data_IF_326761732613
#
_entry.id   IF_326761732613
#
_cell.length_a   1.000
_cell.length_b   1.000
_cell.length_c   1.000
_cell.angle_alpha   90.00
_cell.angle_beta   90.00
_cell.angle_gamma   90.00
#
_symmetry.space_group_name_H-M   'P 1'
#
loop_
_entity.id
_entity.type
_entity.pdbx_description
1 polymer ?
#
# COMPACT_ATOMS: atom_id res chain seq x y z
N UNK A 1 18.38 -0.61 10.69
CA UNK A 1 19.33 -0.52 11.03
C UNK A 1 20.56 -1.72 10.59
N UNK A 2 19.79 -2.94 10.86
CA UNK A 2 21.08 -3.66 10.54
C UNK A 2 21.66 -3.87 8.90
N UNK A 3 20.62 -3.70 7.89
CA UNK A 3 20.70 -3.27 6.64
C UNK A 3 21.51 -2.30 6.25
N UNK A 4 21.16 -0.78 7.06
CA UNK A 4 22.00 -0.25 6.47
C UNK A 4 23.76 -0.16 6.84
N UNK A 5 24.10 -0.96 8.18
CA UNK A 5 25.37 -1.40 8.14
C UNK A 5 26.12 -2.45 7.57
N UNK A 6 25.01 -3.25 7.00
CA UNK A 6 25.55 -4.51 6.02
C UNK A 6 26.23 -3.52 4.19
N UNK A 7 25.16 -2.78 4.03
CA UNK A 7 25.62 -1.71 2.93
C UNK A 7 26.15 -0.50 3.45
N UNK A 8 27.31 -0.35 4.27
CA UNK A 8 27.93 0.62 4.67
C UNK A 8 27.28 2.07 4.53
N UNK A 9 25.73 2.47 4.80
CA UNK A 9 25.45 3.36 4.87
C UNK A 9 24.77 4.27 6.04
N UNK A 10 24.68 4.97 6.13
CA UNK A 10 24.33 5.86 6.90
C UNK A 10 22.80 6.28 6.20
N UNK A 11 21.50 6.78 6.73
CA UNK A 11 20.42 7.29 7.02
C UNK A 11 19.96 8.35 7.30
N UNK A 12 18.82 9.19 7.30
CA UNK A 12 18.19 10.05 8.13
C UNK A 12 17.73 9.45 8.86
N UNK A 13 17.89 10.25 10.49
CA UNK A 13 17.05 9.62 11.50
C UNK A 13 15.68 9.93 11.03
N UNK A 14 15.02 9.01 12.15
CA UNK A 14 13.75 8.49 11.37
C UNK A 14 12.60 9.44 11.96
N UNK A 15 12.93 10.14 12.97
CA UNK A 15 11.98 11.62 13.51
C UNK A 15 12.23 12.56 12.43
N UNK A 16 13.50 12.66 11.40
CA UNK A 16 13.34 13.93 10.94
C UNK A 16 13.06 13.72 9.20
N UNK A 17 12.30 12.28 9.42
CA UNK A 17 11.34 11.98 8.16
C UNK A 17 9.70 12.19 8.66
N UNK A 18 9.79 11.93 9.58
CA UNK A 18 8.56 12.61 10.39
C UNK A 18 8.18 13.81 9.95
N UNK A 19 9.14 14.55 10.67
CA UNK A 19 9.37 16.05 10.45
C UNK A 19 9.17 16.55 9.25
N UNK A 20 10.14 16.40 8.21
CA UNK A 20 9.53 16.38 6.17
C UNK A 20 8.24 16.18 5.96
N UNK A 21 7.59 14.78 6.42
CA UNK A 21 6.47 14.21 5.77
C UNK A 21 5.58 15.45 6.37
N UNK A 22 5.51 16.04 8.10
CA UNK A 22 4.42 17.13 8.52
C UNK A 22 4.28 18.12 7.77
N UNK A 23 5.81 18.56 7.28
CA UNK A 23 5.92 20.11 6.44
C UNK A 23 5.30 19.78 5.23
N UNK A 24 5.60 18.68 4.60
CA UNK A 24 4.77 18.47 3.17
C UNK A 24 3.48 18.40 3.36
N UNK A 25 2.79 18.01 4.07
CA UNK A 25 1.30 17.82 4.09
C UNK A 25 1.07 18.81 4.60
N UNK A 26 1.56 19.68 5.59
CA UNK A 26 1.07 21.38 6.14
C UNK A 26 0.87 21.89 4.63
N UNK A 27 2.18 21.59 4.00
CA UNK A 27 2.03 22.44 2.95
C UNK A 27 1.13 21.91 1.41
N UNK A 28 0.63 20.94 1.75
CA UNK A 28 -0.14 20.22 1.00
C UNK A 28 0.62 19.97 -0.63
N UNK A 29 1.90 19.51 0.19
CA UNK A 29 3.12 19.09 -1.36
C UNK A 29 2.92 17.36 -0.99
N UNK A 30 3.30 16.90 -2.38
CA UNK A 30 3.21 15.27 -2.53
C UNK A 30 4.60 14.76 -2.23
N UNK A 31 4.71 13.51 -0.78
CA UNK A 31 5.91 13.44 -0.44
C UNK A 31 6.23 11.86 -1.36
N UNK A 32 7.09 11.43 -2.13
CA UNK A 32 7.39 9.89 -2.12
C UNK A 32 9.07 9.54 -1.61
N UNK A 33 9.12 8.37 -1.35
CA UNK A 33 10.01 7.23 -0.80
C UNK A 33 9.72 6.68 -1.77
N UNK A 34 11.69 6.47 -1.94
CA UNK A 34 11.97 5.01 -2.89
C UNK A 34 12.99 4.07 -1.76
N UNK A 35 11.82 2.77 -1.61
CA UNK A 35 12.34 1.87 -1.06
C UNK A 35 13.02 0.92 -1.96
N UNK A 36 14.29 0.44 -1.92
CA UNK A 36 14.80 -0.67 -1.91
C UNK A 36 14.75 -2.20 -1.42
N UNK A 37 14.32 -2.81 -2.59
CA UNK A 37 13.14 -4.56 -2.00
C UNK A 37 14.55 -4.97 -1.71
N UNK A 38 14.97 -5.76 -1.18
CA UNK A 38 16.16 -7.49 -1.52
C UNK A 38 18.01 -6.22 -1.20
N UNK A 39 17.99 -5.70 -0.64
CA UNK A 39 19.18 -5.39 -0.09
C UNK A 39 19.68 -6.26 0.68
N UNK A 40 21.46 -6.69 0.43
CA UNK A 40 21.86 -7.39 1.71
C UNK A 40 21.54 -7.20 3.24
N UNK A 41 20.82 -8.41 3.98
CA UNK A 41 20.89 -7.89 5.45
C UNK A 41 19.26 -7.49 6.00
N UNK A 42 18.32 -7.33 4.48
CA UNK A 42 17.14 -7.11 4.88
C UNK A 42 16.38 -8.28 4.74
N UNK A 43 14.96 -8.52 4.92
CA UNK A 43 14.08 -9.69 5.22
C UNK A 43 12.51 -9.63 4.69
N UNK A 44 12.19 -10.36 4.53
CA UNK A 44 10.63 -10.47 4.40
C UNK A 44 10.08 -9.14 5.60
N UNK A 45 10.42 -9.81 6.40
CA UNK A 45 9.45 -8.92 7.81
C UNK A 45 10.01 -7.13 7.77
N UNK A 46 11.08 -6.99 7.28
CA UNK A 46 11.89 -5.53 7.31
C UNK A 46 11.41 -4.69 6.47
N UNK A 47 10.93 -5.39 5.21
CA UNK A 47 10.71 -4.93 3.78
C UNK A 47 9.47 -4.57 4.37
N UNK A 48 8.62 -5.50 4.87
CA UNK A 48 6.76 -5.16 4.95
C UNK A 48 6.90 -3.85 6.01
N UNK A 49 7.73 -4.50 7.37
CA UNK A 49 7.85 -3.29 8.10
C UNK A 49 7.99 -1.70 7.68
N UNK A 50 8.74 -1.83 6.49
CA UNK A 50 9.90 -0.46 5.70
C UNK A 50 8.24 0.38 5.08
N UNK A 51 7.32 -0.72 4.32
CA UNK A 51 6.37 -0.41 3.63
C UNK A 51 5.13 0.26 4.65
N UNK A 52 4.81 -0.28 6.15
CA UNK A 52 3.75 0.02 6.83
C UNK A 52 4.52 1.55 7.22
N UNK A 53 5.61 1.71 7.67
CA UNK A 53 5.80 2.81 8.33
C UNK A 53 5.27 4.26 6.75
N UNK A 54 5.83 3.86 5.48
CA UNK A 54 5.41 4.92 4.54
C UNK A 54 3.76 4.92 4.60
N UNK A 55 3.18 3.83 4.87
CA UNK A 55 1.52 4.06 5.17
C UNK A 55 1.01 4.60 6.55
N UNK A 56 2.09 4.76 7.61
CA UNK A 56 1.66 5.44 8.94
C UNK A 56 2.22 6.76 8.47
N UNK A 57 2.87 6.77 7.68
CA UNK A 57 3.22 8.57 7.17
C UNK A 57 2.33 9.20 5.63
N UNK A 58 1.60 8.71 5.35
CA UNK A 58 0.66 8.54 4.17
C UNK A 58 1.68 9.27 2.95
N UNK A 59 3.18 8.90 2.85
CA UNK A 59 3.94 8.58 1.96
C UNK A 59 4.09 7.73 0.79
N UNK A 60 3.89 8.04 0.07
CA UNK A 60 3.58 7.15 -1.68
C UNK A 60 5.28 6.26 -1.88
N UNK A 61 5.21 5.37 -2.14
CA UNK A 61 6.19 4.42 -2.22
C UNK A 61 6.53 3.81 -3.61
N UNK A 62 7.93 4.31 -3.94
CA UNK A 62 8.12 3.63 -5.47
C UNK A 62 9.32 2.62 -4.62
N UNK A 63 8.67 1.41 -4.95
CA UNK A 63 9.66 0.26 -4.28
C UNK A 63 10.42 -0.24 -5.30
N UNK A 64 11.62 -0.40 -5.42
CA UNK A 64 12.87 -0.39 -7.14
C UNK A 64 13.16 -2.20 -5.80
N UNK A 65 13.34 -2.71 -7.70
CA UNK A 65 14.35 -4.16 -7.05
C UNK A 65 15.39 -3.81 -6.82
N UNK A 66 16.85 -4.17 -6.10
CA UNK A 66 18.17 -4.19 -5.91
C UNK A 66 18.79 -4.53 -7.35
N UNK A 67 19.20 -3.53 -7.79
CA UNK A 67 20.07 -4.32 -8.93
C UNK A 67 21.87 -3.82 -9.13
N UNK A 68 22.32 -4.73 -9.13
CA UNK A 68 24.30 -4.60 -9.09
C UNK A 68 24.77 -4.12 -9.69
N UNK A 69 24.94 -2.73 -9.33
CA UNK A 69 25.51 -1.81 -10.58
C UNK A 69 27.18 -2.55 -10.66
N UNK A 70 27.23 -1.97 -12.21
CA UNK A 70 29.01 -2.70 -12.39
C UNK A 70 30.14 -2.25 -11.63
N UNK A 71 30.06 -1.23 -11.08
CA UNK A 71 31.07 -0.19 -10.43
C UNK A 71 30.39 0.11 -8.39
N UNK A 72 29.65 -0.94 -8.31
CA UNK A 72 29.63 -0.68 -7.00
C UNK A 72 30.21 -1.72 -6.27
N UNK A 73 30.80 -1.55 -4.92
CA UNK A 73 30.96 -2.08 -3.87
C UNK A 73 30.51 -3.49 -3.45
N UNK A 74 28.96 -3.68 -3.78
CA UNK A 74 27.92 -4.45 -3.30
C UNK A 74 28.16 -5.94 -4.78
N UNK A 75 29.16 -5.40 -5.63
CA UNK A 75 29.70 -6.30 -6.88
C UNK A 75 30.38 -6.88 -6.83
N UNK A 76 31.58 -6.70 -5.77
CA UNK A 76 32.86 -6.97 -5.77
C UNK A 76 32.42 -8.68 -5.42
N UNK A 77 33.65 -9.19 -6.23
CA UNK A 77 33.63 -10.67 -5.78
C UNK A 77 34.03 -11.22 -4.28
N UNK A 78 34.44 -10.40 -3.38
CA UNK A 78 34.73 -10.86 -2.23
C UNK A 78 33.18 -10.47 -0.98
N UNK A 79 32.57 -8.90 -1.47
CA UNK A 79 31.66 -8.76 -1.17
C UNK A 79 30.31 -9.91 -1.38
N UNK A 80 30.29 -9.99 -2.73
CA UNK A 80 29.05 -11.00 -3.17
C UNK A 80 29.57 -12.09 -2.03
N UNK A 81 30.49 -12.74 -2.31
CA UNK A 81 30.54 -13.97 -1.51
C UNK A 81 30.49 -14.08 0.18
N UNK A 82 31.04 -12.39 0.59
CA UNK A 82 30.99 -12.67 2.17
C UNK A 82 29.32 -12.44 2.24
N UNK A 83 28.41 -12.15 1.37
CA UNK A 83 26.66 -11.62 1.75
C UNK A 83 26.05 -12.63 0.98
N UNK A 84 26.75 -13.71 0.21
CA UNK A 84 25.96 -14.96 -0.05
C UNK A 84 24.91 -14.26 -1.38
N UNK A 85 25.46 -13.35 -2.17
CA UNK A 85 24.72 -13.07 -3.64
C UNK A 85 24.57 -13.59 -4.25
N UNK A 86 23.33 -13.75 -4.22
CA UNK A 86 23.13 -14.45 -6.37
C UNK A 86 22.34 -13.78 -6.77
N UNK A 87 23.15 -13.41 -8.17
CA UNK A 87 22.43 -12.12 -8.88
C UNK A 87 21.06 -12.80 -10.13
N UNK A 88 20.19 -12.37 -11.02
CA UNK A 88 19.92 -12.60 -12.30
C UNK A 88 20.57 -12.14 -12.94
N UNK A 89 20.63 -12.80 -14.70
CA UNK A 89 21.00 -12.17 -15.56
C UNK A 89 20.27 -10.68 -16.09
N UNK A 90 21.06 -9.55 -16.32
CA UNK A 90 20.62 -8.60 -16.03
C UNK A 90 21.31 -7.46 -14.16
N UNK A 91 21.42 -8.02 -13.82
CA UNK A 91 22.04 -8.11 -11.84
C UNK A 91 21.30 -7.49 -11.04
N UNK A 92 20.34 -7.89 -10.89
CA UNK A 92 18.77 -7.99 -10.18
C UNK A 92 19.36 -9.30 -9.02
N UNK A 93 19.51 -8.44 -7.90
CA UNK A 93 20.17 -8.95 -6.56
C UNK A 93 18.75 -9.93 -6.25
N UNK A 94 18.51 -11.32 -6.34
CA UNK A 94 17.98 -12.02 -5.75
C UNK A 94 17.50 -13.06 -4.80
N UNK A 95 18.69 -13.17 -3.88
CA UNK A 95 19.18 -13.81 -2.93
C UNK A 95 20.01 -13.47 -1.99
N UNK A 96 20.06 -13.20 -0.96
CA UNK A 96 21.36 -13.09 -0.03
C UNK A 96 21.50 -13.90 0.96
N UNK A 97 22.71 -13.68 1.88
CA UNK A 97 22.92 -14.20 3.24
C UNK A 97 21.86 -14.47 4.70
N UNK A 98 20.65 -13.02 4.19
CA UNK A 98 19.88 -12.31 5.21
C UNK A 98 18.43 -13.02 4.48
N UNK A 99 17.94 -13.45 3.27
CA UNK A 99 16.83 -13.83 2.80
C UNK A 99 16.94 -14.69 1.42
N UNK A 100 16.11 -15.76 1.21
CA UNK A 100 16.08 -17.09 0.21
C UNK A 100 15.35 -16.39 -1.18
N UNK A 101 15.76 -17.38 -2.07
CA UNK A 101 15.23 -16.71 -3.55
C UNK A 101 13.30 -16.37 -3.31
N UNK A 102 12.74 -17.61 -2.36
CA UNK A 102 11.10 -17.49 -2.23
C UNK A 102 10.66 -16.28 -0.81
N UNK A 103 11.55 -15.99 0.07
CA UNK A 103 11.90 -14.93 0.62
C UNK A 103 11.39 -13.47 -0.46
N UNK A 104 11.97 -13.55 -1.91
CA UNK A 104 12.51 -12.63 -2.48
C UNK A 104 11.29 -12.63 -3.57
N UNK A 105 10.78 -13.54 -4.07
CA UNK A 105 9.32 -13.61 -4.81
C UNK A 105 8.11 -13.36 -3.94
N UNK A 106 8.32 -13.65 -2.32
CA UNK A 106 7.40 -12.83 -1.75
C UNK A 106 7.16 -11.77 -1.30
N UNK A 107 8.71 -10.68 -1.21
CA UNK A 107 8.26 -9.77 -1.26
C UNK A 107 8.13 -9.26 -2.26
N UNK A 108 8.86 -9.18 -3.67
CA UNK A 108 8.29 -8.83 -5.05
C UNK A 108 6.22 -8.99 -5.36
N UNK A 109 6.43 -9.92 -4.81
CA UNK A 109 4.85 -10.78 -4.70
C UNK A 109 4.10 -9.05 -4.19
N UNK A 110 4.34 -8.90 -2.88
CA UNK A 110 3.79 -7.98 -1.45
C UNK A 110 4.22 -6.73 -2.29
N UNK A 111 5.09 -6.32 -2.94
CA UNK A 111 5.68 -5.00 -3.67
C UNK A 111 4.46 -4.47 -4.42
N UNK A 112 4.10 -5.83 -5.55
CA UNK A 112 2.84 -5.48 -6.46
C UNK A 112 1.61 -5.42 -5.90
N UNK A 113 1.17 -5.79 -4.83
CA UNK A 113 0.15 -5.97 -4.40
C UNK A 113 0.65 -4.74 -3.65
N UNK A 114 1.05 -3.88 -2.69
CA UNK A 114 1.29 -2.39 -2.38
C UNK A 114 0.83 -1.88 -3.58
N UNK A 115 1.89 -1.93 -4.64
CA UNK A 115 1.42 -0.65 -5.74
C UNK A 115 0.37 -0.98 -5.76
N UNK A 116 -0.31 -1.86 -6.24
CA UNK A 116 -1.91 -1.57 -6.84
C UNK A 116 -2.83 -1.52 -5.67
N UNK A 117 -2.61 -1.81 -4.60
CA UNK A 117 -3.50 -1.58 -3.21
C UNK A 117 -3.59 0.17 -2.71
N UNK A 118 -2.28 0.50 -2.59
CA UNK A 118 -1.76 1.59 -2.54
C UNK A 118 -1.39 2.58 -2.93
N UNK A 119 -0.32 2.14 -3.48
CA UNK A 119 -0.20 3.46 -4.50
C UNK A 119 -0.77 3.90 -6.12
N UNK A 120 -1.63 3.06 -6.10
CA UNK A 120 -3.11 3.31 -7.03
C UNK A 120 -4.38 3.44 -6.25
N UNK A 121 -4.39 3.14 -5.11
CA UNK A 121 -5.50 3.29 -3.84
C UNK A 121 -6.36 2.69 -4.45
N UNK A 122 -6.58 0.79 -5.14
CA UNK A 122 -7.31 0.31 -4.82
C UNK A 122 -8.20 -0.28 -3.71
N UNK A 123 -7.37 -0.40 -2.82
CA UNK A 123 -8.22 -0.42 -1.32
C UNK A 123 -7.52 0.44 -0.41
N UNK A 124 -6.75 1.35 -0.26
CA UNK A 124 -6.39 2.43 0.64
C UNK A 124 -7.55 2.96 1.45
N UNK A 125 -8.48 3.12 0.94
CA UNK A 125 -9.44 3.67 1.99
C UNK A 125 -9.81 2.73 3.12
N UNK A 126 -10.61 1.33 2.34
CA UNK A 126 -10.52 0.63 3.20
C UNK A 126 -9.26 -0.16 3.68
N UNK A 127 -8.59 0.11 3.66
CA UNK A 127 -7.23 -0.93 4.50
C UNK A 127 -6.86 0.32 5.55
N UNK A 128 -7.71 1.66 5.32
CA UNK A 128 -7.31 2.25 6.90
C UNK A 128 -8.54 1.95 7.66
N UNK A 129 -9.77 2.09 7.34
CA UNK A 129 -11.04 1.41 7.66
C UNK A 129 -10.58 -0.07 8.27
N UNK A 130 -10.09 -1.05 7.78
CA UNK A 130 -9.51 -2.47 8.18
C UNK A 130 -9.16 -2.22 9.24
N UNK A 131 -7.97 -1.17 9.80
CA UNK A 131 -6.73 -1.06 10.54
C UNK A 131 -7.96 -0.11 11.52
N UNK A 132 -8.53 0.46 11.53
CA UNK A 132 -9.36 0.90 12.90
C UNK A 132 -10.14 0.11 13.54
N UNK A 133 -10.79 -1.11 12.60
CA UNK A 133 -12.05 -2.03 13.45
C UNK A 133 -11.34 -2.82 14.01
N UNK A 134 -9.89 -3.96 13.19
CA UNK A 134 -9.65 -4.92 13.83
C UNK A 134 -7.97 -5.02 13.92
N UNK A 135 -7.37 -3.92 13.97
CA UNK A 135 -6.00 -3.35 14.34
C UNK A 135 -5.50 -4.09 13.11
N UNK A 136 -5.26 -4.04 12.32
CA UNK A 136 -4.31 -5.21 11.10
C UNK A 136 -3.93 -3.85 10.69
N UNK A 137 -2.68 -3.49 10.39
CA UNK A 137 -2.06 -2.92 9.46
C UNK A 137 -2.27 -3.05 7.86
N UNK A 138 -1.99 -2.04 7.14
CA UNK A 138 -2.39 -1.75 5.63
C UNK A 138 -1.27 -2.51 4.94
N UNK A 139 -0.68 -2.77 5.26
CA UNK A 139 0.53 -3.70 4.49
C UNK A 139 0.02 -5.46 4.76
N UNK A 140 -0.07 -5.65 6.14
CA UNK A 140 -0.64 -7.07 6.28
C UNK A 140 -2.05 -7.50 5.39
N UNK A 141 -2.76 -6.47 5.72
CA UNK A 141 -4.25 -7.02 4.73
C UNK A 141 -4.01 -6.58 3.76
N UNK A 142 -3.47 -5.90 2.53
CA UNK A 142 -2.57 -6.21 0.93
C UNK A 142 -1.81 -6.85 0.87
N UNK A 143 -1.07 -7.98 1.85
CA UNK A 143 -0.55 -9.13 1.56
C UNK A 143 -1.63 -10.51 1.93
N UNK A 144 -2.35 -10.31 2.99
CA UNK A 144 -3.51 -11.08 3.33
C UNK A 144 -4.62 -11.42 1.72
N UNK A 145 -5.46 -10.27 1.62
CA UNK A 145 -6.14 -10.12 0.05
C UNK A 145 -5.12 -10.89 -1.19
N UNK A 146 -3.65 -10.41 -1.04
CA UNK A 146 -2.88 -10.75 -2.56
C UNK A 146 -3.08 -12.76 -2.09
N UNK A 147 -2.65 -12.96 -0.94
CA UNK A 147 -2.43 -14.60 -0.32
C UNK A 147 -3.58 -15.43 -0.62
N UNK A 148 -5.10 -14.61 -0.12
CA UNK A 148 -6.26 -15.58 -0.27
C UNK A 148 -6.66 -15.57 -1.34
N UNK A 149 -6.50 -14.63 -2.57
CA UNK A 149 -6.84 -14.29 -4.04
C UNK A 149 -6.03 -14.99 -4.62
N UNK A 150 -4.94 -15.59 -4.44
CA UNK A 150 -3.93 -15.92 -5.36
C UNK A 150 -4.42 -17.73 -4.90
N UNK A 151 -4.37 -18.13 -3.95
CA UNK A 151 -4.48 -19.37 -3.21
C UNK A 151 -5.63 -20.05 -3.79
N UNK A 152 -6.83 -19.44 -3.42
CA UNK A 152 -8.55 -19.31 -3.67
C UNK A 152 -8.93 -18.09 -5.20
N UNK A 153 -8.12 -18.95 -6.47
CA UNK A 153 -8.74 -17.69 -7.83
C UNK A 153 -10.45 -18.08 -7.76
N UNK A 154 -10.42 -19.39 -7.76
CA UNK A 154 -12.38 -19.53 -7.99
C UNK A 154 -13.22 -18.55 -7.03
N UNK A 155 -13.00 -18.78 -5.95
CA UNK A 155 -13.61 -17.68 -5.02
C UNK A 155 -13.71 -16.67 -4.79
N UNK A 156 -12.21 -15.77 -5.15
CA UNK A 156 -12.24 -14.16 -5.32
C UNK A 156 -11.77 -14.11 -6.80
N UNK A 157 -12.15 -14.57 -7.67
CA UNK A 157 -11.83 -14.32 -8.99
C UNK A 157 -11.97 -12.50 -9.58
N UNK A 158 -12.07 -12.01 -9.06
CA UNK A 158 -12.12 -10.74 -9.83
C UNK A 158 -11.11 -9.97 -9.32
N UNK A 159 -10.22 -10.54 -7.70
CA UNK A 159 -9.42 -9.54 -6.61
C UNK A 159 -8.06 -10.65 -7.51
N UNK A 160 -8.31 -11.45 -7.67
CA UNK A 160 -7.12 -12.34 -8.22
C UNK A 160 -6.77 -11.93 -9.93
N UNK A 161 -7.70 -11.83 -10.74
CA UNK A 161 -7.66 -11.16 -11.88
C UNK A 161 -6.93 -9.55 -12.05
N UNK A 162 -7.39 -8.59 -11.08
CA UNK A 162 -6.71 -7.51 -10.34
C UNK A 162 -5.22 -7.29 -10.17
N UNK A 163 -5.28 -8.34 -9.20
CA UNK A 163 -3.85 -8.41 -9.19
C UNK A 163 -2.81 -8.72 -10.27
N UNK A 164 -2.87 -9.60 -11.34
CA UNK A 164 -2.62 -10.26 -12.21
C UNK A 164 -2.78 -9.33 -13.53
N UNK A 165 -3.33 -8.12 -13.27
CA UNK A 165 -3.46 -7.02 -14.02
C UNK A 165 -1.56 -6.35 -14.30
N UNK A 166 -0.98 -6.10 -13.12
CA UNK A 166 0.07 -5.66 -13.00
C UNK A 166 1.52 -6.57 -13.59
N UNK A 167 0.87 -7.66 -13.76
CA UNK A 167 1.76 -9.26 -14.09
C UNK A 167 1.87 -9.01 -15.63
N UNK A 168 0.41 -8.69 -16.63
CA UNK A 168 0.57 -8.67 -17.68
C UNK A 168 0.45 -7.55 -18.47
N UNK A 169 0.56 -6.26 -17.81
CA UNK A 169 0.29 -5.23 -18.34
C UNK A 169 -1.27 -5.08 -19.03
N UNK A 170 -2.18 -5.94 -18.49
CA UNK A 170 -3.81 -5.93 -18.89
C UNK A 170 -4.87 -4.86 -18.40
N UNK A 171 -5.79 -4.53 -18.96
CA UNK A 171 -6.95 -3.52 -19.12
C UNK A 171 -7.26 -4.07 -17.37
N UNK A 172 -7.70 -2.75 -16.22
CA UNK A 172 -7.76 -4.05 -15.18
C UNK A 172 -9.46 -4.13 -15.71
N UNK A 173 -10.33 -4.77 -14.59
CA UNK A 173 -11.46 -5.77 -14.69
C UNK A 173 -12.73 -4.77 -15.28
N UNK A 174 -13.56 -4.76 -16.27
CA UNK A 174 -14.10 -3.35 -16.62
C UNK A 174 -15.21 -3.13 -15.69
N UNK A 175 -15.20 -3.72 -14.71
CA UNK A 175 -16.28 -3.32 -13.60
C UNK A 175 -15.68 -3.36 -12.29
N UNK A 176 -15.25 -1.73 -11.52
CA UNK A 176 -15.23 -1.56 -10.23
C UNK A 176 -15.86 -2.25 -9.56
N UNK A 177 -17.14 -1.97 -9.49
CA UNK A 177 -18.24 -2.66 -8.63
C UNK A 177 -18.36 -3.89 -8.02
N UNK A 178 -18.03 -4.48 -9.08
CA UNK A 178 -17.70 -6.19 -8.92
C UNK A 178 -16.10 -5.74 -7.68
N UNK A 179 -15.15 -5.41 -8.00
CA UNK A 179 -14.34 -5.79 -7.22
C UNK A 179 -14.51 -5.11 -6.08
N UNK A 180 -15.48 -4.14 -5.97
CA UNK A 180 -15.68 -3.62 -4.53
C UNK A 180 -16.55 -4.23 -4.03
N UNK A 181 -17.41 -5.39 -4.63
CA UNK A 181 -18.53 -6.17 -4.11
C UNK A 181 -17.66 -7.55 -3.68
N UNK A 182 -16.40 -8.24 -3.92
CA UNK A 182 -15.86 -8.81 -3.63
C UNK A 182 -15.28 -8.81 -2.56
N UNK A 183 -14.73 -7.15 -2.22
CA UNK A 183 -13.92 -6.88 -1.51
C UNK A 183 -14.75 -6.99 -0.03
N UNK A 184 -16.01 -6.35 -0.10
CA UNK A 184 -16.95 -6.67 0.72
C UNK A 184 -17.19 -7.41 1.24
N UNK A 185 -17.67 -9.08 0.20
CA UNK A 185 -17.47 -9.97 0.62
C UNK A 185 -16.38 -10.32 1.56
N UNK A 186 -15.44 -9.79 0.96
CA UNK A 186 -14.42 -10.65 1.91
C UNK A 186 -14.01 -10.20 3.31
N UNK A 187 -14.31 -9.06 3.16
CA UNK A 187 -14.39 -7.80 4.65
C UNK A 187 -14.98 -8.88 5.81
N UNK A 188 -16.41 -9.36 5.14
CA UNK A 188 -17.12 -9.60 6.15
C UNK A 188 -17.18 -11.11 6.10
N UNK A 189 -16.91 -12.21 4.93
CA UNK A 189 -16.46 -13.11 5.52
C UNK A 189 -15.57 -14.08 5.52
N UNK A 190 -13.99 -12.75 5.75
CA UNK A 190 -13.09 -13.63 5.76
C UNK A 190 -12.15 -12.65 7.31
N UNK A 191 -12.76 -11.30 6.95
CA UNK A 191 -12.24 -10.58 8.38
C UNK A 191 -13.47 -10.53 9.41
N UNK A 192 -14.31 -10.94 9.01
CA UNK A 192 -15.07 -10.60 10.04
C UNK A 192 -15.88 -9.16 10.81
N UNK A 193 -15.83 -8.77 10.03
CA UNK A 193 -16.14 -7.41 10.10
C UNK A 193 -18.07 -7.45 9.81
N UNK A 194 -18.38 -6.36 10.61
CA UNK A 194 -19.63 -6.28 10.32
C UNK A 194 -20.08 -5.67 9.57
N UNK A 195 -21.15 -6.08 8.33
CA UNK A 195 -21.90 -5.42 7.39
C UNK A 195 -22.53 -4.63 8.00
N UNK A 196 -22.28 -3.72 8.36
CA UNK A 196 -23.02 -2.48 8.83
C UNK A 196 -23.06 -1.08 7.55
N UNK A 197 -23.45 0.35 8.04
CA UNK A 197 -23.68 1.62 7.40
C UNK A 197 -22.25 2.36 7.07
N UNK A 198 -20.95 2.21 8.31
CA UNK A 198 -20.06 2.25 8.37
C UNK A 198 -18.67 1.59 7.32
N UNK A 199 -19.02 0.10 6.99
CA UNK A 199 -18.61 -0.84 6.23
C UNK A 199 -19.14 -0.34 4.79
N UNK A 200 -20.29 0.07 4.64
CA UNK A 200 -20.70 0.57 3.28
C UNK A 200 -20.18 1.68 2.60
N UNK A 201 -20.11 2.85 3.58
CA UNK A 201 -19.35 4.44 3.84
C UNK A 201 -18.13 3.77 3.18
N UNK A 202 -16.92 2.97 4.10
CA UNK A 202 -15.90 2.85 3.29
C UNK A 202 -15.89 2.52 2.10
N UNK A 203 -16.75 1.25 1.80
CA UNK A 203 -16.49 0.79 0.60
C UNK A 203 -16.88 1.27 -0.53
N UNK A 204 -18.18 2.58 -0.16
CA UNK A 204 -18.62 3.27 -0.73
C UNK A 204 -17.10 5.14 -1.37
N UNK A 205 -16.83 4.93 -0.32
CA UNK A 205 -15.44 6.15 -0.70
C UNK A 205 -14.75 5.40 -1.26
N UNK A 206 -14.24 4.06 -1.48
CA UNK A 206 -13.08 3.40 -2.14
C UNK A 206 -13.63 3.19 -3.40
N UNK A 207 -14.68 3.09 -3.80
CA UNK A 207 -15.60 3.03 -4.80
C UNK A 207 -15.56 4.51 -5.62
N UNK A 208 -15.58 5.45 -5.02
CA UNK A 208 -15.84 6.51 -5.49
C UNK A 208 -14.15 7.17 -5.72
N UNK A 209 -13.33 6.53 -5.74
CA UNK A 209 -11.70 6.86 -5.87
C UNK A 209 -10.69 5.68 -6.90
N UNK A 210 -11.70 4.88 -7.33
CA UNK A 210 -11.52 4.43 -8.40
C UNK A 210 -11.64 4.79 -9.74
N UNK A 211 -10.67 4.17 -10.75
CA UNK A 211 -10.92 4.78 -12.37
C UNK A 211 -12.61 4.64 -12.77
N UNK A 212 -13.11 5.63 -13.14
CA UNK A 212 -14.10 6.35 -13.74
C UNK A 212 -14.19 7.42 -15.18
N UNK A 213 -14.21 6.69 -16.29
CA UNK A 213 -13.56 7.23 -17.48
C UNK A 213 -15.08 8.08 -17.78
N UNK A 214 -16.08 7.44 -17.51
CA UNK A 214 -17.51 8.09 -17.80
C UNK A 214 -18.02 9.17 -16.73
N UNK A 215 -17.32 9.19 -15.77
CA UNK A 215 -17.86 10.27 -14.31
C UNK A 215 -17.20 11.61 -14.87
N UNK A 216 -18.24 12.36 -14.39
CA UNK A 216 -18.45 13.96 -14.88
C UNK A 216 -17.14 14.37 -12.99
N UNK A 217 -16.37 14.80 -13.47
CA UNK A 217 -16.22 15.82 -12.23
C UNK A 217 -16.15 16.99 -11.91
N UNK A 218 -16.54 17.72 -11.02
CA UNK A 218 -16.48 17.14 -9.63
C UNK A 218 -17.98 16.53 -9.10
N UNK A 219 -17.53 15.22 -8.68
CA UNK A 219 -18.72 14.21 -8.44
C UNK A 219 -19.18 14.64 -6.91
N UNK A 220 -20.55 14.15 -6.57
CA UNK A 220 -20.70 14.68 -5.12
C UNK A 220 -21.06 13.09 -4.65
N UNK A 221 -20.83 12.02 -3.30
CA UNK A 221 -21.69 11.49 -2.77
C UNK A 221 -21.72 11.28 -1.76
N UNK A 222 -23.10 11.52 -1.31
CA UNK A 222 -24.12 11.01 -0.01
C UNK A 222 -23.45 9.97 0.55
N UNK A 223 -23.13 10.07 2.06
CA UNK A 223 -22.29 9.12 2.64
C UNK A 223 -23.19 9.12 4.45
N UNK A 224 -23.24 7.68 4.65
CA UNK A 224 -24.20 8.03 6.15
C UNK A 224 -22.99 8.25 7.29
N UNK A 225 -21.98 8.44 6.91
CA UNK A 225 -20.92 8.69 7.92
C UNK A 225 -19.56 10.04 7.59
N UNK A 226 -19.86 10.65 8.16
CA UNK A 226 -18.18 11.54 7.40
C UNK A 226 -17.00 11.17 7.29
N UNK A 227 -16.76 10.32 6.62
CA UNK A 227 -15.18 9.45 6.13
C UNK A 227 -13.76 10.53 6.23
N UNK A 228 -14.32 12.33 5.25
CA UNK A 228 -13.56 12.89 5.44
C UNK A 228 -12.92 13.32 6.78
N UNK A 229 -13.94 14.18 8.10
CA UNK A 229 -13.88 14.59 8.63
C UNK A 229 -12.79 13.22 9.90
N UNK A 230 -13.26 11.74 10.26
CA UNK A 230 -12.96 10.82 10.04
C UNK A 230 -11.12 10.46 10.37
N UNK A 231 -11.28 10.55 8.53
CA UNK A 231 -9.82 9.91 8.05
C UNK A 231 -8.80 11.66 8.56
N UNK A 232 -9.33 12.46 8.52
CA UNK A 232 -8.38 13.59 9.21
C UNK A 232 -8.12 13.38 10.76
N UNK A 233 -9.31 12.86 11.15
CA UNK A 233 -8.58 12.67 12.67
C UNK A 233 -7.26 11.49 12.52
N UNK A 234 -7.49 10.46 12.19
CA UNK A 234 -6.09 9.22 11.55
C UNK A 234 -5.36 10.09 11.49
N UNK A 235 -5.58 10.69 10.48
CA UNK A 235 -3.81 11.20 10.10
C UNK A 235 -3.30 12.22 10.87
N UNK A 236 -3.87 12.62 11.73
CA UNK A 236 -3.66 13.81 13.12
C UNK A 236 -3.13 12.81 14.08
N UNK A 237 -3.85 11.48 14.29
CA UNK A 237 -3.00 10.43 15.83
C UNK A 237 -2.02 9.94 15.11
N UNK A 238 -1.81 10.15 14.21
CA UNK A 238 -0.54 9.07 13.23
C UNK A 238 0.48 10.17 13.15
N UNK A 239 0.47 11.58 13.07
CA UNK A 239 1.37 12.35 13.18
C UNK A 239 1.48 12.59 14.81
N UNK A 240 0.25 12.60 15.96
CA UNK A 240 1.31 13.10 17.34
C UNK A 240 2.30 11.73 18.15
N UNK A 241 2.35 10.66 16.90
CA UNK A 241 3.05 9.52 16.98
C UNK A 241 1.97 7.97 17.72
N UNK A 242 0.90 8.14 17.44
CA UNK A 242 -0.43 6.79 17.97
C UNK A 242 -0.34 6.37 16.95
N UNK A 243 1.19 5.78 16.84
CA UNK A 243 0.99 4.42 15.58
C UNK A 243 1.01 2.86 15.96
N UNK A 244 0.57 3.00 17.28
CA UNK A 244 0.19 1.10 18.12
C UNK A 244 -0.85 1.00 18.61
N UNK A 245 -1.10 2.56 19.29
CA UNK A 245 -2.23 2.80 19.80
C UNK A 245 -3.36 3.63 19.71
N UNK A 246 -3.56 3.83 18.10
CA UNK A 246 -4.45 4.80 16.98
C UNK A 246 -5.97 4.86 17.44
N UNK A 247 -5.94 3.25 17.39
CA UNK A 247 -7.13 2.81 17.62
C UNK A 247 -8.01 3.19 19.08
N UNK A 248 -7.36 3.76 19.97
CA UNK A 248 -7.73 4.34 21.09
C UNK A 248 -7.94 5.75 21.34
N UNK A 249 -7.76 6.34 20.20
CA UNK A 249 -7.40 7.98 19.98
C UNK A 249 -8.12 8.27 18.48
N UNK A 250 -8.43 7.57 17.99
CA UNK A 250 -9.52 7.43 16.70
C UNK A 250 -10.93 7.06 16.85
N UNK A 251 -11.87 7.64 16.81
CA UNK A 251 -13.30 7.26 17.61
C UNK A 251 -13.52 6.84 16.12
N UNK A 252 -14.53 5.40 16.26
CA UNK A 252 -15.08 4.59 15.31
C UNK A 252 -15.75 5.06 14.27
N UNK A 253 -16.01 5.05 12.62
CA UNK A 253 -16.57 5.94 11.76
C UNK A 253 -17.92 5.97 11.61
N UNK A 254 -18.55 4.80 12.33
CA UNK A 254 -19.85 5.06 12.84
C UNK A 254 -20.13 6.07 14.00
N UNK A 255 -19.64 7.07 14.14
CA UNK A 255 -19.53 8.09 15.45
C UNK A 255 -19.38 9.09 14.79
N UNK A 256 -19.58 9.18 13.37
CA UNK A 256 -19.52 10.38 12.71
C UNK A 256 -20.73 10.28 11.88
N UNK A 257 -21.58 11.44 11.56
CA UNK A 257 -22.79 11.35 10.89
C UNK A 257 -22.48 11.41 9.94
N UNK A 258 -23.84 12.26 9.00
CA UNK A 258 -23.60 11.81 7.22
C UNK A 258 -22.82 13.13 6.69
N UNK A 259 -22.69 12.80 5.79
CA UNK A 259 -21.80 13.98 5.19
C UNK A 259 -21.74 14.26 3.48
N UNK A 260 -21.63 14.44 2.74
CA UNK A 260 -21.87 14.78 1.74
C UNK A 260 -20.40 14.87 1.05
N UNK A 261 -19.40 13.92 0.70
CA UNK A 261 -18.20 14.03 0.15
C UNK A 261 -17.81 14.37 -1.58
N UNK A 262 -17.19 15.33 -2.09
CA UNK A 262 -17.06 15.77 -3.04
C UNK A 262 -15.87 15.57 -3.63
N UNK A 263 -15.41 14.97 -4.54
CA UNK A 263 -14.56 14.60 -4.93
C UNK A 263 -14.33 15.42 -6.49
N UNK A 264 -13.03 16.06 -6.45
CA UNK A 264 -12.56 16.95 -7.83
C UNK A 264 -11.21 15.90 -8.41
N UNK A 265 -11.03 16.07 -9.96
CA UNK A 265 -10.15 15.51 -10.58
C UNK A 265 -9.54 16.50 -11.11
N UNK A 266 -8.64 17.35 -10.77
CA UNK A 266 -7.97 18.20 -11.53
C UNK A 266 -7.36 17.68 -12.57
N UNK A 267 -6.14 16.85 -12.35
CA UNK A 267 -5.71 15.89 -13.09
C UNK A 267 -5.89 15.12 -14.08
N UNK A 268 -7.19 14.71 -13.75
CA UNK A 268 -8.16 13.49 -14.51
C UNK A 268 -7.44 12.44 -14.82
N UNK A 269 -6.67 11.99 -13.27
CA UNK A 269 -6.49 10.84 -12.69
C UNK A 269 -7.68 9.88 -12.68
N UNK A 270 -8.55 10.27 -12.35
CA UNK A 270 -9.55 8.85 -12.18
C UNK A 270 -10.38 8.65 -14.10
N UNK A 271 -9.81 9.44 -14.49
CA UNK A 271 -10.81 9.41 -16.34
C UNK A 271 -9.40 8.32 -16.99
N UNK A 272 -8.93 8.49 -16.26
CA UNK A 272 -7.83 7.04 -16.90
C UNK A 272 -7.61 5.59 -16.31
N UNK A 273 -8.07 4.94 -17.58
CA UNK A 273 -7.39 3.28 -17.47
C UNK A 273 -6.33 3.03 -16.59
N UNK A 274 -6.26 2.49 -15.06
CA UNK A 274 -4.82 2.66 -15.07
C UNK A 274 -3.71 1.74 -15.79
N UNK A 275 -4.48 1.08 -17.05
CA UNK A 275 -3.51 0.26 -17.85
C UNK A 275 -2.95 1.90 -19.07
N UNK A 276 -3.29 2.72 -18.82
CA UNK A 276 -2.39 4.24 -19.66
C UNK A 276 -2.01 4.91 -18.56
N UNK A 277 -2.04 4.93 -17.43
CA UNK A 277 -1.19 5.68 -16.63
C UNK A 277 0.39 5.20 -17.10
N UNK A 278 0.82 5.67 -17.75
CA UNK A 278 1.99 6.00 -18.10
C UNK A 278 2.95 7.27 -16.87
#
# INVERSE_FOLDING_TARGET
ETTLKVIDRSNIKLEKYHEVAREFRRAKLPLAADIMMGLPGSTRISFSTDLQKCADMDIRVRANKTTLLPNSPMNEPGYRKEHGIVAKPGEILMEAASYTREDWDEMDQLRLAYYLFDVYGLLRYVARYVRREIGMGEVAFYDQVRSDASRHPNEWPVTFKTLKTLEGYMAPPGSWSLFIAEIGRYLVEVLKLTDDSALRTALAVQHAHLPAPDRKFPSALELEHDYAAWQDLLLIAREEGHRDDWQDHVPRLCEFGPATLVIEDPSEVCQRDIGKAK
#
